data_IF_774034391265
#
_entry.id   IF_774034391265
#
_cell.length_a   1.000
_cell.length_b   1.000
_cell.length_c   1.000
_cell.angle_alpha   90.00
_cell.angle_beta   90.00
_cell.angle_gamma   90.00
#
_symmetry.space_group_name_H-M   'P 1'
#
loop_
_entity.id
_entity.type
_entity.pdbx_description
1 polymer ?
#
# COMPACT_ATOMS: atom_id res chain seq x y z
N UNK A 1 47.77 -27.00 58.99
CA UNK A 1 45.98 -27.36 58.55
C UNK A 1 45.15 -25.76 58.33
N UNK A 2 45.46 -25.31 57.47
CA UNK A 2 44.66 -24.03 57.13
C UNK A 2 43.86 -24.22 55.52
N UNK A 3 43.12 -24.05 55.64
CA UNK A 3 42.25 -23.99 54.34
C UNK A 3 42.04 -22.36 54.02
N UNK A 4 42.44 -22.24 52.54
CA UNK A 4 42.05 -20.89 51.78
C UNK A 4 40.97 -21.44 50.71
N UNK A 5 39.73 -20.72 50.98
CA UNK A 5 38.65 -20.84 49.96
C UNK A 5 38.83 -19.57 48.93
N UNK A 6 38.83 -20.45 47.46
CA UNK A 6 39.09 -19.65 46.48
C UNK A 6 37.14 -19.21 46.13
N UNK A 7 36.98 -18.01 46.43
CA UNK A 7 35.84 -17.13 45.33
C UNK A 7 35.53 -17.62 44.62
N UNK A 8 34.89 -18.08 43.37
CA UNK A 8 34.93 -18.47 42.04
C UNK A 8 33.80 -16.82 41.79
N UNK A 9 34.17 -16.00 40.84
CA UNK A 9 33.81 -14.87 40.22
C UNK A 9 33.09 -15.41 39.05
N UNK A 10 31.51 -15.28 39.32
CA UNK A 10 30.98 -15.62 37.97
C UNK A 10 30.47 -14.82 36.68
N UNK A 11 31.12 -14.79 36.01
CA UNK A 11 31.34 -13.63 34.98
C UNK A 11 30.11 -14.21 34.01
N UNK A 12 29.04 -13.66 34.58
CA UNK A 12 27.75 -13.58 33.43
C UNK A 12 27.66 -12.69 32.24
N UNK A 13 27.99 -13.90 30.81
CA UNK A 13 28.43 -13.50 29.49
C UNK A 13 26.60 -13.67 28.70
N UNK A 14 26.33 -12.71 28.86
CA UNK A 14 24.69 -12.11 29.03
C UNK A 14 25.18 -12.43 26.94
N UNK A 15 24.77 -13.69 26.39
CA UNK A 15 24.50 -13.59 24.93
C UNK A 15 23.58 -13.32 24.50
N UNK A 16 23.56 -11.74 24.24
CA UNK A 16 22.36 -11.40 23.13
C UNK A 16 22.51 -11.54 21.77
N UNK A 17 21.90 -12.64 21.74
CA UNK A 17 21.37 -12.87 20.57
C UNK A 17 20.85 -11.61 19.42
N UNK A 18 21.38 -11.68 18.47
CA UNK A 18 20.76 -10.64 17.71
C UNK A 18 18.97 -11.65 17.10
N UNK A 19 18.16 -10.98 17.66
CA UNK A 19 16.89 -11.67 16.69
C UNK A 19 16.84 -11.07 15.61
N UNK A 20 17.51 -12.88 15.01
CA UNK A 20 16.92 -12.45 13.38
C UNK A 20 15.21 -11.99 13.69
N UNK A 21 15.21 -11.08 12.88
CA UNK A 21 13.95 -10.94 12.01
C UNK A 21 13.27 -11.43 11.02
N UNK A 22 12.50 -12.85 11.87
CA UNK A 22 12.50 -13.85 10.60
C UNK A 22 11.37 -12.93 9.71
N UNK A 23 11.57 -13.24 8.82
CA UNK A 23 10.92 -12.80 7.56
C UNK A 23 9.79 -13.34 7.29
N UNK A 24 8.63 -12.84 7.58
CA UNK A 24 7.04 -13.31 7.60
C UNK A 24 6.86 -13.60 6.53
N UNK A 25 5.93 -14.51 5.87
CA UNK A 25 5.67 -14.76 5.16
C UNK A 25 4.20 -13.72 4.42
N UNK A 26 4.08 -13.66 3.25
CA UNK A 26 3.17 -12.20 2.76
C UNK A 26 1.88 -12.74 3.37
N UNK A 27 0.87 -11.51 4.27
CA UNK A 27 -0.19 -11.54 4.10
C UNK A 27 -0.88 -12.49 3.07
N UNK A 28 -1.74 -13.20 3.82
CA UNK A 28 -3.07 -13.11 2.63
C UNK A 28 -3.76 -12.84 3.42
N UNK A 29 -3.99 -11.73 2.28
CA UNK A 29 -5.41 -10.89 2.04
C UNK A 29 -6.75 -10.87 2.01
N UNK A 30 -7.01 -12.35 1.43
CA UNK A 30 -8.12 -13.13 1.21
C UNK A 30 -8.85 -13.36 2.18
N UNK A 31 -8.22 -13.71 3.51
CA UNK A 31 -8.41 -14.62 4.79
C UNK A 31 -8.90 -13.06 6.19
N UNK A 32 -8.71 -11.93 5.67
CA UNK A 32 -9.12 -10.79 6.10
C UNK A 32 -10.71 -10.99 5.84
N UNK A 33 -11.20 -10.99 7.44
CA UNK A 33 -12.31 -10.90 7.87
C UNK A 33 -13.17 -8.71 7.67
N UNK A 34 -13.98 -8.84 6.79
CA UNK A 34 -14.48 -7.55 6.10
C UNK A 34 -15.95 -7.45 7.14
N UNK A 35 -15.63 -7.74 7.92
CA UNK A 35 -17.00 -7.28 8.68
C UNK A 35 -17.53 -6.14 9.20
N UNK A 36 -18.21 -5.24 9.11
CA UNK A 36 -18.48 -4.32 10.03
C UNK A 36 -19.65 -4.24 11.41
N UNK A 37 -19.52 -4.23 12.52
CA UNK A 37 -19.84 -4.33 13.40
C UNK A 37 -21.01 -2.98 13.71
N UNK A 38 -21.00 -2.21 13.29
CA UNK A 38 -22.07 -1.03 13.53
C UNK A 38 -22.17 -0.36 12.56
N UNK A 39 -23.49 -0.03 11.27
CA UNK A 39 -23.79 1.13 10.21
C UNK A 39 -24.13 2.25 10.56
N UNK A 40 -23.82 3.57 10.67
CA UNK A 40 -24.82 4.46 10.79
C UNK A 40 -25.76 4.97 9.27
N UNK A 41 -26.92 5.28 9.35
CA UNK A 41 -27.67 5.85 8.65
C UNK A 41 -27.05 6.17 7.36
N UNK A 42 -27.20 5.85 6.17
CA UNK A 42 -26.31 6.45 4.92
C UNK A 42 -27.41 7.27 4.18
N UNK A 43 -26.68 8.27 3.85
CA UNK A 43 -27.65 9.06 2.84
C UNK A 43 -28.00 8.98 1.83
N UNK A 44 -27.11 8.34 0.69
CA UNK A 44 -26.95 7.96 -0.32
C UNK A 44 -26.47 6.29 -0.03
N UNK A 45 -25.91 5.67 -1.36
CA UNK A 45 -25.79 4.22 -1.82
C UNK A 45 -24.17 4.18 -1.08
N UNK A 46 -23.79 3.53 -0.07
CA UNK A 46 -22.85 3.51 0.67
C UNK A 46 -22.10 2.41 -0.47
N UNK A 47 -20.70 2.72 -0.14
CA UNK A 47 -19.68 2.48 -1.21
C UNK A 47 -17.93 1.91 -0.16
N UNK A 48 -17.53 0.57 0.36
CA UNK A 48 -16.61 0.36 0.82
C UNK A 48 -15.34 0.05 0.38
N UNK A 49 -14.50 0.30 1.01
CA UNK A 49 -12.90 -0.08 0.72
C UNK A 49 -12.30 -0.25 2.35
N UNK A 50 -11.29 -1.11 2.29
CA UNK A 50 -10.77 -1.52 3.50
C UNK A 50 -9.23 -1.29 3.15
N UNK A 51 -8.68 -0.40 4.04
CA UNK A 51 -7.07 -0.05 4.40
C UNK A 51 -7.07 -1.18 5.35
N UNK A 52 -5.18 -1.65 5.09
CA UNK A 52 -4.88 -2.29 6.17
C UNK A 52 -3.24 -1.44 5.71
N UNK A 53 -2.61 -1.41 7.35
CA UNK A 53 -1.45 -0.89 7.54
C UNK A 53 -0.39 -2.04 7.87
N UNK A 54 1.23 -1.94 7.58
CA UNK A 54 2.42 -2.46 7.86
C UNK A 54 2.67 -3.68 7.47
N UNK A 55 3.72 -4.27 7.86
CA UNK A 55 4.02 -5.88 7.32
C UNK A 55 3.04 -7.16 6.97
N UNK A 56 2.12 -6.57 8.31
CA UNK A 56 1.20 -7.78 8.89
C UNK A 56 -0.42 -7.06 8.54
N UNK A 57 -0.53 -5.97 8.26
CA UNK A 57 -2.03 -5.83 8.23
C UNK A 57 -2.90 -5.78 9.40
N UNK A 58 -1.96 -5.75 10.43
CA UNK A 58 -3.01 -5.74 11.69
C UNK A 58 -4.22 -5.04 11.92
N UNK A 59 -3.70 -3.61 11.71
CA UNK A 59 -4.28 -1.96 11.77
C UNK A 59 -5.17 -2.26 10.19
N UNK A 60 -6.52 -2.09 10.50
CA UNK A 60 -8.01 -1.92 9.71
C UNK A 60 -8.52 -1.26 9.61
N UNK A 61 -8.77 -0.38 8.77
CA UNK A 61 -9.34 1.35 9.06
C UNK A 61 -10.50 1.00 7.64
N UNK A 62 -11.57 0.72 8.10
CA UNK A 62 -12.73 1.10 6.83
C UNK A 62 -12.97 2.28 6.53
N UNK A 63 -13.04 2.38 5.26
CA UNK A 63 -13.80 3.49 4.50
C UNK A 63 -15.06 3.21 3.17
N UNK A 64 -15.99 4.18 4.55
CA UNK A 64 -17.53 3.84 3.35
C UNK A 64 -17.82 5.38 3.30
N UNK A 65 -17.79 5.55 1.67
CA UNK A 65 -18.05 6.76 1.23
C UNK A 65 -19.49 6.81 0.64
N UNK A 66 -20.11 7.96 0.99
CA UNK A 66 -22.03 8.13 1.33
C UNK A 66 -21.67 9.93 0.83
N UNK A 67 -21.76 9.82 -0.91
CA UNK A 67 -21.88 11.38 -1.04
C UNK A 67 -20.63 11.89 -0.98
N UNK A 68 -20.92 13.11 0.00
CA UNK A 68 -20.31 13.86 0.34
C UNK A 68 -19.84 13.82 1.52
N UNK A 69 -20.47 12.47 2.30
CA UNK A 69 -19.25 12.18 3.57
C UNK A 69 -18.49 10.82 3.64
N UNK A 70 -17.60 10.82 4.33
CA UNK A 70 -16.72 9.81 4.14
C UNK A 70 -16.47 9.25 5.45
N UNK A 71 -17.03 8.37 5.71
CA UNK A 71 -17.25 7.68 7.06
C UNK A 71 -15.64 6.72 7.02
N UNK A 72 -15.23 6.74 8.69
CA UNK A 72 -13.89 6.18 8.71
C UNK A 72 -13.07 5.97 10.09
N UNK A 73 -13.31 4.50 10.19
CA UNK A 73 -13.04 3.57 11.26
C UNK A 73 -11.92 3.81 11.84
N UNK A 74 -11.48 4.50 12.39
CA UNK A 74 -10.07 5.27 12.77
C UNK A 74 -9.05 4.03 14.11
N UNK A 75 -10.05 3.70 14.55
CA UNK A 75 -9.68 2.71 15.50
C UNK A 75 -9.65 1.18 15.46
N UNK A 76 -10.25 0.82 14.58
CA UNK A 76 -10.69 -0.56 13.54
C UNK A 76 -11.74 -1.12 14.28
N UNK A 77 -12.23 -0.87 15.02
CA UNK A 77 -13.45 -1.20 15.67
C UNK A 77 -14.31 -1.97 15.26
N UNK A 78 -15.02 -1.66 13.84
CA UNK A 78 -15.75 -1.55 12.65
C UNK A 78 -17.16 -1.62 13.29
N UNK A 79 -17.39 -0.34 14.03
CA UNK A 79 -18.26 0.71 14.64
C UNK A 79 -17.82 1.79 13.79
N UNK A 80 -18.81 2.59 12.64
CA UNK A 80 -18.89 3.65 12.05
C UNK A 80 -19.95 4.72 12.75
N UNK A 81 -20.47 4.32 13.93
CA UNK A 81 -21.39 5.42 14.11
C UNK A 81 -20.86 6.42 15.27
N UNK A 82 -19.78 6.40 15.72
CA UNK A 82 -19.05 7.79 16.28
C UNK A 82 -18.91 9.15 15.29
N UNK A 83 -18.92 9.96 16.11
CA UNK A 83 -18.98 11.24 15.58
C UNK A 83 -17.59 11.98 15.03
N UNK A 84 -16.48 11.19 15.91
CA UNK A 84 -15.16 11.43 14.91
C UNK A 84 -15.05 10.69 14.10
N UNK A 85 -15.87 9.77 13.43
CA UNK A 85 -15.45 9.02 12.43
C UNK A 85 -15.98 9.45 10.77
N UNK A 86 -16.89 10.50 10.41
CA UNK A 86 -17.22 11.22 9.69
C UNK A 86 -15.98 12.55 9.34
N UNK A 87 -16.16 12.53 7.81
CA UNK A 87 -15.21 13.54 7.24
C UNK A 87 -15.79 14.06 6.13
N UNK A 88 -16.28 15.46 6.00
CA UNK A 88 -16.78 15.89 5.24
C UNK A 88 -16.00 16.24 3.49
N UNK A 89 -16.63 16.27 2.78
CA UNK A 89 -15.84 16.38 1.30
C UNK A 89 -15.26 18.01 1.64
N UNK A 90 -13.85 18.23 1.70
CA UNK A 90 -13.26 19.72 1.48
C UNK A 90 -13.23 20.83 -0.30
N UNK A 91 -13.89 19.83 -1.08
CA UNK A 91 -14.56 20.22 -2.30
C UNK A 91 -16.02 20.24 -2.50
N UNK A 92 -16.24 21.78 -3.10
CA UNK A 92 -17.56 22.43 -3.69
C UNK A 92 -18.34 21.19 -4.17
N UNK A 93 -17.76 20.63 -5.54
CA UNK A 93 -17.97 19.86 -6.51
C UNK A 93 -17.55 18.76 -6.58
N UNK A 94 -16.53 18.09 -5.92
CA UNK A 94 -15.70 16.91 -6.14
C UNK A 94 -15.81 16.02 -4.84
N UNK A 95 -15.03 15.32 -5.16
CA UNK A 95 -15.56 14.17 -3.36
C UNK A 95 -13.98 14.13 -2.80
N UNK A 96 -13.28 15.37 -2.29
CA UNK A 96 -11.87 14.98 -1.89
C UNK A 96 -12.14 15.27 -0.04
N UNK A 97 -11.53 14.07 0.53
CA UNK A 97 -11.65 14.09 1.57
C UNK A 97 -10.24 14.11 2.38
N UNK A 98 -9.91 14.96 3.44
CA UNK A 98 -8.61 14.92 3.78
C UNK A 98 -8.85 13.99 4.87
N UNK A 99 -8.40 12.76 5.48
CA UNK A 99 -8.89 11.75 6.80
C UNK A 99 -8.08 11.98 7.71
N UNK A 100 -6.43 12.66 7.35
CA UNK A 100 -5.75 13.05 8.35
C UNK A 100 -4.60 11.96 8.51
N UNK A 101 -4.14 11.83 10.05
CA UNK A 101 -3.67 10.73 10.26
C UNK A 101 -4.15 9.32 10.87
N UNK A 102 -3.90 8.07 10.49
CA UNK A 102 -4.04 7.12 11.14
C UNK A 102 -2.94 6.77 12.03
N UNK A 103 -3.39 5.70 13.21
CA UNK A 103 -2.08 5.20 14.03
C UNK A 103 -2.48 3.94 14.10
N UNK A 104 -1.41 2.93 13.33
CA UNK A 104 -1.36 1.57 13.81
C UNK A 104 -1.49 0.98 15.10
N UNK A 105 -2.09 -0.11 15.20
CA UNK A 105 -2.04 -0.68 16.65
C UNK A 105 -0.79 -0.54 17.33
N UNK A 106 0.17 -1.11 16.46
CA UNK A 106 2.09 -1.13 16.83
C UNK A 106 2.26 0.62 17.29
N UNK A 107 1.43 1.62 17.27
CA UNK A 107 1.81 3.24 17.32
C UNK A 107 2.43 3.82 16.30
N UNK A 108 2.71 3.16 15.19
CA UNK A 108 3.21 4.28 13.71
C UNK A 108 2.10 5.04 13.21
N UNK A 109 2.27 5.94 13.07
CA UNK A 109 1.24 7.03 12.14
C UNK A 109 1.70 7.34 11.02
N UNK A 110 0.37 6.89 10.02
CA UNK A 110 0.90 7.22 8.98
C UNK A 110 -0.43 8.94 8.27
N UNK A 111 0.56 9.66 7.62
CA UNK A 111 -0.06 10.73 7.69
C UNK A 111 -0.73 10.97 6.60
N UNK A 112 -1.41 12.18 6.42
CA UNK A 112 -1.71 12.95 4.98
C UNK A 112 -2.64 11.80 4.26
N UNK A 113 -3.56 11.22 5.18
CA UNK A 113 -4.36 10.06 4.38
C UNK A 113 -5.30 10.75 3.77
N UNK A 114 -5.26 10.62 2.58
CA UNK A 114 -5.81 11.76 1.64
C UNK A 114 -6.81 10.64 0.34
N UNK A 115 -8.12 11.02 0.53
CA UNK A 115 -9.04 10.31 -0.58
C UNK A 115 -9.58 11.48 -1.87
N UNK A 116 -9.69 10.93 -2.82
CA UNK A 116 -10.49 11.39 -4.27
C UNK A 116 -11.06 10.38 -4.53
N UNK A 117 -12.68 10.75 -5.11
CA UNK A 117 -13.71 10.35 -5.65
C UNK A 117 -13.50 11.02 -7.28
N UNK A 118 -13.50 10.73 -8.18
CA UNK A 118 -13.92 10.70 -9.97
C UNK A 118 -14.37 10.21 -10.50
N UNK A 119 -14.95 10.55 -11.39
CA UNK A 119 -15.35 9.98 -12.24
C UNK A 119 -14.60 8.84 -13.29
N UNK A 120 -13.47 9.05 -13.12
CA UNK A 120 -12.02 8.51 -13.77
C UNK A 120 -11.54 7.29 -12.86
N UNK A 121 -12.27 7.42 -11.82
CA UNK A 121 -12.00 6.29 -10.15
C UNK A 121 -11.66 7.06 -9.35
N UNK A 122 -11.42 6.17 -7.93
CA UNK A 122 -11.32 6.70 -7.06
C UNK A 122 -9.56 6.43 -6.82
N UNK A 123 -8.51 7.72 -5.84
CA UNK A 123 -7.40 7.41 -5.49
C UNK A 123 -7.28 7.73 -4.25
N UNK A 124 -6.24 6.74 -3.35
CA UNK A 124 -6.02 7.14 -1.91
C UNK A 124 -4.64 7.33 -1.94
N UNK A 125 -4.22 8.12 -1.03
CA UNK A 125 -2.80 8.22 -0.88
C UNK A 125 -2.37 8.39 1.01
N UNK A 126 -1.25 8.09 1.17
CA UNK A 126 -0.86 8.07 2.35
C UNK A 126 0.60 8.28 2.39
N UNK A 127 1.64 9.20 3.54
CA UNK A 127 2.84 9.44 3.97
C UNK A 127 2.96 8.53 4.80
N UNK A 128 3.68 7.61 4.12
CA UNK A 128 4.04 6.53 4.93
C UNK A 128 5.62 7.04 5.78
N UNK A 129 5.75 6.82 7.04
CA UNK A 129 7.00 7.00 8.27
C UNK A 129 7.86 6.19 7.90
N UNK A 130 8.91 7.54 7.62
CA UNK A 130 10.71 7.32 7.37
C UNK A 130 10.64 6.78 6.03
N UNK A 131 9.28 6.93 5.24
CA UNK A 131 9.09 6.38 3.36
C UNK A 131 9.27 7.72 2.81
N UNK A 132 8.37 7.51 1.39
CA UNK A 132 7.65 8.38 0.77
C UNK A 132 6.32 7.94 0.62
N UNK A 133 5.46 9.35 -0.24
CA UNK A 133 4.32 8.68 0.04
C UNK A 133 3.56 7.38 -0.98
N UNK A 134 2.93 6.66 -0.40
CA UNK A 134 1.62 5.75 -1.37
C UNK A 134 0.58 6.45 -2.08
N UNK A 135 0.71 5.74 -2.99
CA UNK A 135 -0.32 6.06 -4.13
C UNK A 135 -1.12 5.05 -4.76
N UNK A 136 -2.38 4.98 -4.59
CA UNK A 136 -3.40 4.03 -5.13
C UNK A 136 -3.80 4.45 -6.98
N UNK A 137 -4.05 3.72 -7.52
CA UNK A 137 -4.59 3.90 -8.97
C UNK A 137 -3.60 5.52 -9.41
N UNK A 138 -2.38 5.20 -9.46
CA UNK A 138 -1.76 5.92 -9.99
C UNK A 138 -1.61 6.54 -11.79
N UNK A 139 -1.96 7.79 -12.23
CA UNK A 139 -2.08 8.06 -13.94
C UNK A 139 -2.79 6.83 -14.35
N UNK A 140 -2.19 5.63 -14.96
CA UNK A 140 -2.26 4.85 -16.06
C UNK A 140 -2.95 3.57 -15.26
N UNK A 141 -2.46 3.11 -14.56
CA UNK A 141 -2.84 1.93 -13.55
C UNK A 141 -4.08 1.93 -13.57
N UNK A 142 -4.43 0.57 -13.49
CA UNK A 142 -5.54 -0.15 -13.12
C UNK A 142 -6.79 0.58 -12.12
N UNK A 143 -7.79 1.17 -12.13
CA UNK A 143 -8.99 2.26 -11.03
C UNK A 143 -9.08 1.46 -9.79
N UNK A 144 -9.45 2.30 -9.34
CA UNK A 144 -9.78 1.77 -7.34
C UNK A 144 -11.31 1.90 -7.84
N UNK A 145 -12.14 1.01 -7.69
CA UNK A 145 -13.37 0.60 -7.33
C UNK A 145 -13.82 0.24 -6.22
N UNK A 146 -14.63 1.55 -5.51
CA UNK A 146 -15.16 1.09 -4.01
C UNK A 146 -16.73 -0.01 -4.12
N UNK A 147 -16.62 -1.05 -3.37
CA UNK A 147 -17.21 -2.07 -3.73
C UNK A 147 -19.06 -1.99 -2.93
N UNK A 148 -19.82 -2.18 -3.53
CA UNK A 148 -21.42 -1.61 -2.78
C UNK A 148 -21.72 -2.57 -1.39
N UNK A 149 -20.98 -3.61 -0.99
CA UNK A 149 -20.71 -4.29 0.67
C UNK A 149 -19.09 -4.45 0.99
N UNK A 150 -19.90 -4.20 2.23
CA UNK A 150 -18.30 -5.08 3.32
C UNK A 150 -17.65 -6.05 2.46
N UNK A 151 -18.59 -7.13 2.93
CA UNK A 151 -17.97 -8.62 1.68
C UNK A 151 -17.08 -8.16 0.55
N UNK A 152 -17.24 -7.32 -0.43
CA UNK A 152 -16.78 -7.25 -1.63
C UNK A 152 -15.54 -6.12 -1.62
N UNK A 153 -15.79 -5.43 -0.53
CA UNK A 153 -14.54 -4.47 -0.64
C UNK A 153 -13.40 -4.56 -1.28
N UNK A 154 -12.80 -3.99 -1.58
CA UNK A 154 -11.30 -4.13 -2.26
C UNK A 154 -10.25 -3.47 -0.40
N UNK A 155 -9.10 -5.01 -0.41
CA UNK A 155 -8.03 -3.82 0.16
C UNK A 155 -7.34 -3.69 -0.36
N UNK A 156 -6.59 -2.25 0.20
CA UNK A 156 -5.47 -1.91 -0.42
C UNK A 156 -4.88 -2.00 0.84
N UNK A 157 -3.12 -2.45 0.95
CA UNK A 157 -2.56 -2.69 2.16
C UNK A 157 -1.16 -1.94 1.48
N UNK A 158 -1.12 -0.79 2.71
CA UNK A 158 0.01 0.60 2.71
C UNK A 158 0.87 -0.12 3.58
N UNK A 159 2.26 0.20 3.35
CA UNK A 159 3.33 -0.46 3.98
C UNK A 159 3.44 -1.96 4.54
N UNK A 160 2.88 -2.52 3.13
CA UNK A 160 3.24 -4.41 3.40
C UNK A 160 4.74 -4.29 2.63
N UNK A 161 4.52 -5.17 2.11
CA UNK A 161 5.88 -6.51 1.18
C UNK A 161 5.75 -5.46 0.36
N UNK A 162 7.00 -5.47 -0.28
CA UNK A 162 6.88 -4.73 -1.76
C UNK A 162 6.95 -5.65 -2.86
N UNK A 163 6.39 -4.89 -4.09
CA UNK A 163 6.07 -5.95 -5.12
C UNK A 163 6.62 -5.13 -6.41
N UNK A 164 7.60 -5.68 -7.91
CA UNK A 164 7.47 -4.84 -9.03
C UNK A 164 6.12 -5.47 -9.28
N UNK A 165 5.69 -4.53 -10.21
CA UNK A 165 4.28 -4.89 -11.33
C UNK A 165 4.26 -3.97 -12.25
N UNK A 166 4.00 -3.99 -13.63
CA UNK A 166 4.02 -3.71 -14.79
C UNK A 166 2.86 -1.75 -14.30
N UNK A 167 3.01 -1.23 -14.80
CA UNK A 167 2.46 0.22 -14.61
C UNK A 167 0.76 -0.11 -15.49
N UNK A 168 1.04 -0.80 -16.49
CA UNK A 168 -0.65 -0.39 -17.31
C UNK A 168 -0.46 -2.03 -17.27
N UNK A 169 -2.39 -2.05 -17.42
CA UNK A 169 -2.87 -3.91 -17.85
C UNK A 169 -2.40 -4.11 -18.63
N UNK A 170 -2.28 -3.53 -20.12
CA UNK A 170 -1.95 -3.65 -21.32
C UNK A 170 -0.53 -2.38 -21.74
N UNK A 171 0.17 -3.03 -22.56
CA UNK A 171 1.61 -1.71 -23.17
C UNK A 171 1.99 -2.70 -24.20
N UNK A 172 1.47 -2.08 -25.24
CA UNK A 172 2.13 -2.25 -26.93
C UNK A 172 3.34 -1.40 -26.62
N UNK A 173 4.68 -2.12 -26.95
CA UNK A 173 5.57 -1.02 -27.03
C UNK A 173 6.33 -1.16 -28.63
N UNK A 174 5.65 0.54 -29.63
CA UNK A 174 5.68 0.20 -30.29
C UNK A 174 7.17 0.27 -30.80
N UNK A 175 8.01 -0.57 -31.54
CA UNK A 175 9.33 -0.30 -32.24
C UNK A 175 9.74 0.81 -33.00
N UNK A 176 8.47 1.21 -33.82
CA UNK A 176 8.60 2.26 -34.94
C UNK A 176 7.85 3.21 -34.77
N UNK A 177 7.60 3.73 -32.92
CA UNK A 177 7.08 5.16 -32.73
C UNK A 177 7.90 6.35 -33.36
N UNK A 178 7.41 6.98 -34.35
CA UNK A 178 8.26 8.24 -34.75
C UNK A 178 8.19 9.24 -33.19
N UNK A 179 6.85 9.22 -32.56
CA UNK A 179 6.87 10.06 -31.70
C UNK A 179 8.09 10.47 -30.70
N UNK A 180 8.37 11.31 -30.45
CA UNK A 180 9.44 11.69 -29.38
C UNK A 180 9.21 11.73 -28.08
N UNK A 181 8.47 10.60 -27.77
CA UNK A 181 8.38 10.54 -26.32
C UNK A 181 8.48 9.64 -26.09
N UNK A 182 9.56 8.83 -25.22
CA UNK A 182 9.99 7.84 -24.88
C UNK A 182 9.31 6.76 -24.14
N UNK A 183 7.85 7.90 -23.55
CA UNK A 183 7.07 6.83 -22.58
C UNK A 183 6.35 5.72 -23.97
N UNK A 184 6.36 5.95 -24.86
CA UNK A 184 5.74 5.28 -25.90
C UNK A 184 6.88 4.09 -26.41
N UNK A 185 8.06 4.19 -25.98
CA UNK A 185 9.04 2.90 -26.36
C UNK A 185 9.68 2.37 -24.66
N UNK A 186 9.27 2.94 -23.72
CA UNK A 186 9.84 2.08 -22.73
C UNK A 186 8.56 1.24 -21.87
N UNK A 187 9.31 0.20 -21.13
CA UNK A 187 8.36 -0.60 -20.36
C UNK A 187 8.26 0.10 -19.21
N UNK A 188 6.99 0.55 -18.76
CA UNK A 188 6.79 1.08 -17.39
C UNK A 188 6.62 0.11 -16.54
N UNK A 189 7.02 0.32 -14.95
CA UNK A 189 7.32 -0.24 -13.93
C UNK A 189 6.92 0.07 -12.59
N UNK A 190 6.15 -0.27 -11.90
CA UNK A 190 5.71 0.61 -10.00
C UNK A 190 6.59 -0.66 -9.29
N UNK A 191 6.77 0.06 -8.31
CA UNK A 191 7.26 -0.83 -6.65
C UNK A 191 6.12 -0.21 -5.87
N UNK A 192 6.15 -1.07 -5.16
CA UNK A 192 4.52 -0.92 -4.23
C UNK A 192 3.93 -2.03 -3.49
N UNK A 193 3.12 -1.94 -3.14
CA UNK A 193 2.53 -2.87 -2.39
C UNK A 193 1.29 -3.56 -2.59
N UNK A 194 0.91 -4.44 -3.09
CA UNK A 194 -0.08 -5.25 -3.39
C UNK A 194 -0.94 -5.62 -2.47
N UNK A 195 -2.72 -5.03 -3.08
CA UNK A 195 -3.63 -4.91 -2.48
C UNK A 195 -4.75 -6.65 -2.92
N UNK A 196 -5.77 -6.45 -2.05
CA UNK A 196 -6.81 -7.38 -2.89
C UNK A 196 -7.56 -6.72 -3.71
N UNK A 197 -8.00 -7.27 -5.39
CA UNK A 197 -9.14 -6.32 -5.60
C UNK A 197 -8.59 -5.42 -6.88
N UNK A 198 -9.36 -5.22 -7.86
CA UNK A 198 -9.03 -4.29 -9.23
C UNK A 198 -8.07 -2.96 -8.49
N UNK A 199 -7.56 -2.43 -9.39
CA UNK A 199 -6.63 -1.06 -8.83
C UNK A 199 -5.96 -0.66 -7.53
N UNK A 200 -5.99 -1.82 -6.52
CA UNK A 200 -5.52 -1.58 -5.14
C UNK A 200 -3.99 -1.77 -5.00
N UNK A 201 -3.01 -1.54 -5.93
CA UNK A 201 -1.86 -1.57 -5.69
C UNK A 201 -1.30 -0.28 -5.17
N UNK A 202 -0.73 0.00 -4.07
CA UNK A 202 -0.30 0.75 -3.68
C UNK A 202 1.38 1.43 -3.81
N UNK A 203 1.51 2.32 -4.82
CA UNK A 203 2.46 2.21 -5.28
C UNK A 203 3.45 3.69 -4.90
N UNK A 204 4.91 3.43 -4.44
CA UNK A 204 5.35 4.83 -3.91
C UNK A 204 5.40 5.60 -5.12
N UNK A 205 5.58 6.85 -4.63
CA UNK A 205 6.42 7.87 -6.13
C UNK A 205 7.29 7.40 -6.46
N UNK A 206 8.01 8.28 -7.93
CA UNK A 206 8.73 8.17 -8.26
C UNK A 206 10.03 8.49 -7.18
N UNK A 207 9.98 9.54 -6.72
CA UNK A 207 10.97 10.00 -5.37
C UNK A 207 11.38 9.00 -4.85
N UNK A 208 10.83 7.58 -4.65
CA UNK A 208 10.99 6.41 -3.82
C UNK A 208 12.85 6.30 -4.00
N UNK A 209 13.23 6.00 -5.73
CA UNK A 209 14.83 6.08 -5.65
C UNK A 209 15.56 7.50 -5.49
N UNK A 210 15.11 8.43 -5.16
CA UNK A 210 15.94 9.48 -4.74
C UNK A 210 16.46 9.23 -3.08
N UNK A 211 15.99 8.49 -2.70
CA UNK A 211 15.85 8.19 -1.05
C UNK A 211 16.89 6.90 -1.15
N UNK A 212 16.35 5.95 -1.69
CA UNK A 212 16.90 4.51 -1.50
C UNK A 212 18.09 4.18 -2.72
N UNK A 213 18.55 4.95 -3.43
CA UNK A 213 19.30 4.62 -4.80
C UNK A 213 18.69 3.79 -6.18
N UNK A 214 19.58 3.79 -6.75
CA UNK A 214 19.31 3.44 -8.23
C UNK A 214 18.34 1.60 -7.98
N UNK A 215 17.47 1.91 -8.18
CA UNK A 215 16.20 0.39 -7.91
C UNK A 215 17.05 -0.95 -9.16
N UNK A 216 17.38 -2.02 -9.17
CA UNK A 216 17.50 -2.63 -10.30
C UNK A 216 16.34 -4.17 -10.85
N UNK A 217 16.26 -3.86 -11.60
CA UNK A 217 14.90 -5.35 -11.89
C UNK A 217 15.77 -5.86 -12.99
N UNK A 218 15.06 -7.47 -12.49
CA UNK A 218 15.04 -8.96 -13.43
C UNK A 218 14.42 -8.93 -14.05
N UNK A 219 14.25 -9.15 -15.43
CA UNK A 219 13.43 -9.09 -16.46
C UNK A 219 13.90 -10.38 -16.92
N UNK A 220 12.64 -11.46 -17.43
CA UNK A 220 12.62 -12.40 -18.03
C UNK A 220 11.66 -12.34 -18.96
N UNK A 221 11.74 -12.40 -20.41
CA UNK A 221 10.93 -12.38 -21.27
C UNK A 221 11.14 -13.61 -22.31
N UNK A 222 10.11 -14.47 -23.19
CA UNK A 222 10.50 -14.78 -24.51
C UNK A 222 10.57 -14.23 -25.52
N UNK A 223 12.04 -14.53 -26.37
CA UNK A 223 11.77 -13.58 -27.59
C UNK A 223 10.79 -14.16 -28.40
N UNK A 224 10.19 -13.00 -29.51
CA UNK A 224 9.71 -13.57 -30.87
C UNK A 224 10.00 -14.86 -31.66
N UNK A 225 11.49 -15.57 -31.50
CA UNK A 225 11.69 -16.73 -31.82
C UNK A 225 11.87 -17.79 -31.14
N UNK A 226 10.86 -17.84 -29.80
CA UNK A 226 10.94 -18.74 -28.65
C UNK A 226 12.40 -19.25 -27.92
N UNK A 227 13.81 -19.08 -28.25
CA UNK A 227 14.82 -18.49 -27.64
C UNK A 227 14.56 -18.00 -26.79
N UNK A 228 15.09 -18.63 -25.61
CA UNK A 228 15.74 -18.16 -24.25
C UNK A 228 15.27 -17.23 -23.71
N UNK A 229 14.97 -17.46 -21.82
CA UNK A 229 14.37 -16.38 -21.21
C UNK A 229 16.35 -15.74 -21.24
N UNK A 230 16.09 -13.97 -21.88
CA UNK A 230 16.87 -12.99 -21.78
C UNK A 230 16.60 -12.62 -20.14
N UNK A 231 17.61 -12.97 -19.21
CA UNK A 231 17.62 -12.12 -18.11
C UNK A 231 18.80 -10.66 -18.36
N UNK A 232 17.88 -9.44 -17.74
CA UNK A 232 18.01 -8.54 -17.94
C UNK A 232 17.95 -7.69 -16.49
N UNK A 233 19.50 -6.87 -15.90
CA UNK A 233 19.36 -6.25 -15.06
C UNK A 233 19.25 -4.72 -15.25
N UNK A 234 18.68 -4.11 -15.42
CA UNK A 234 18.17 -2.71 -15.65
C UNK A 234 18.12 -1.53 -14.49
N UNK A 235 19.10 -0.69 -14.49
CA UNK A 235 18.56 0.39 -13.29
C UNK A 235 17.14 1.31 -14.06
N UNK A 236 16.49 1.01 -12.92
CA UNK A 236 15.02 1.61 -13.18
C UNK A 236 15.32 3.37 -13.20
N UNK A 237 14.81 4.04 -14.48
CA UNK A 237 15.22 5.30 -14.62
C UNK A 237 13.51 6.09 -13.88
N UNK A 238 14.31 6.95 -13.48
CA UNK A 238 12.72 7.67 -12.97
C UNK A 238 12.00 8.17 -14.32
N UNK A 239 11.15 8.39 -14.64
CA UNK A 239 10.20 8.88 -15.44
C UNK A 239 9.24 10.01 -14.57
N UNK A 240 9.64 11.33 -14.83
CA UNK A 240 8.43 11.91 -14.43
C UNK A 240 7.24 12.42 -15.36
#
# INVERSE_FOLDING_TARGET
MTWSRLLWMGCAICWSLPALAADREPVDLTKIDRKLLKEPEYSETPRYCLLVFGKTADTKVWLVSDGKLLYVDRDGDGDLTDSNEVVESIAKNAQSFRVGTITSAGGTKYQNVFMNRSSLGDSISVEVPGKEIQRVAPGQASKLEFAGSPKDAPIIHFDGPLKLIQYSDDRVISRNSTAGNDRARSLRVMVGTPGLGKGTFAAYSCKLCDRHGPLSAKFEYTSASGESQIELTEPLLKIG
#
